data_IF_552969394202
#
_entry.id   IF_552969394202
#
_cell.length_a   1.000
_cell.length_b   1.000
_cell.length_c   1.000
_cell.angle_alpha   90.00
_cell.angle_beta   90.00
_cell.angle_gamma   90.00
#
_symmetry.space_group_name_H-M   'P 1'
#
loop_
_entity.id
_entity.type
_entity.pdbx_description
1 polymer ?
#
# COMPACT_ATOMS: atom_id res chain seq x y z
N UNK A 1 -12.53 -1.85 -4.48
CA UNK A 1 -12.83 -0.96 -3.70
C UNK A 1 -11.27 -1.59 -2.57
N UNK A 2 -10.18 -0.90 -2.16
CA UNK A 2 -9.54 -0.99 -1.61
C UNK A 2 -9.95 -1.35 0.21
N UNK A 3 -9.49 -2.03 1.03
CA UNK A 3 -9.74 -1.96 2.51
C UNK A 3 -8.24 -2.50 3.34
N UNK A 4 -8.74 -2.60 4.15
CA UNK A 4 -7.61 -3.04 5.72
C UNK A 4 -7.05 -3.75 4.95
N UNK A 5 -6.09 -4.55 5.40
CA UNK A 5 -5.24 -5.89 4.92
C UNK A 5 -5.52 -6.28 3.61
N UNK A 6 -6.25 -5.72 2.82
CA UNK A 6 -5.42 -5.44 1.42
C UNK A 6 -3.87 -5.62 1.12
N UNK A 7 -3.05 -6.46 0.39
CA UNK A 7 -1.73 -6.45 0.37
C UNK A 7 -2.28 -5.29 -1.16
N UNK A 8 -1.15 -5.00 -1.49
CA UNK A 8 -0.83 -3.85 -2.56
C UNK A 8 0.38 -3.48 -3.33
N UNK A 9 0.81 -3.09 -4.38
CA UNK A 9 1.92 -2.33 -5.08
C UNK A 9 1.49 -0.88 -5.12
N UNK A 10 2.34 0.20 -4.57
CA UNK A 10 2.11 1.41 -4.74
C UNK A 10 2.81 1.50 -6.19
N UNK A 11 1.74 3.00 -7.11
CA UNK A 11 1.79 3.18 -8.07
C UNK A 11 2.64 4.47 -8.61
N UNK A 12 3.06 5.39 -7.03
CA UNK A 12 3.59 6.97 -7.40
C UNK A 12 4.51 6.63 -6.26
N UNK A 13 5.45 7.51 -5.99
CA UNK A 13 6.16 7.49 -5.41
C UNK A 13 5.37 8.42 -3.72
N UNK A 14 5.70 8.19 -2.54
CA UNK A 14 4.99 9.23 -1.39
C UNK A 14 6.24 9.06 -0.57
N UNK A 15 6.29 9.96 0.36
CA UNK A 15 6.67 10.19 1.46
C UNK A 15 8.39 10.33 1.37
N UNK A 16 8.99 10.08 0.33
CA UNK A 16 10.21 9.60 -0.19
C UNK A 16 10.29 8.15 -0.03
N UNK A 17 9.49 7.61 -0.71
CA UNK A 17 9.33 6.13 -0.46
C UNK A 17 9.25 5.76 -1.92
N UNK A 18 10.13 5.39 -3.21
CA UNK A 18 9.81 5.46 -4.96
C UNK A 18 8.33 4.24 -4.76
N UNK A 19 7.83 4.06 -6.08
CA UNK A 19 7.11 3.59 -6.93
C UNK A 19 7.49 2.49 -6.63
N UNK A 20 6.54 1.12 -6.97
CA UNK A 20 6.70 -0.15 -6.96
C UNK A 20 6.70 -0.94 -5.92
N UNK A 21 6.92 -0.30 -4.68
CA UNK A 21 6.73 -1.14 -3.43
C UNK A 21 5.86 -2.05 -3.26
N UNK A 22 6.15 -3.10 -2.16
CA UNK A 22 4.68 -4.00 -1.22
C UNK A 22 4.65 -3.15 -0.37
N UNK A 23 3.44 -3.00 -0.18
CA UNK A 23 2.38 -2.41 1.23
C UNK A 23 1.04 -3.55 1.82
N UNK A 24 0.96 -3.23 3.07
CA UNK A 24 -0.52 -3.66 3.32
C UNK A 24 -1.02 -2.64 3.67
N UNK A 25 -2.22 -2.32 3.51
CA UNK A 25 -3.65 -1.40 3.79
C UNK A 25 -3.96 -1.86 5.45
N UNK A 26 -3.30 -0.92 6.04
CA UNK A 26 -3.03 -0.55 7.76
C UNK A 26 -4.32 0.34 8.27
N UNK A 27 -4.49 1.22 7.21
CA UNK A 27 -6.00 1.71 7.76
C UNK A 27 -6.41 3.12 6.32
N UNK A 28 -7.85 2.78 6.12
CA UNK A 28 -8.74 3.47 4.92
C UNK A 28 -9.61 4.82 6.14
N UNK A 29 -9.20 5.96 5.02
CA UNK A 29 -9.82 6.88 5.18
C UNK A 29 -11.93 7.07 5.73
N UNK A 30 -12.36 7.83 5.99
CA UNK A 30 -13.54 7.30 6.21
C UNK A 30 -14.40 7.79 4.75
N UNK A 31 -13.96 8.60 3.69
CA UNK A 31 -14.39 8.64 2.59
C UNK A 31 -13.80 7.59 1.98
N UNK A 32 -13.29 7.09 2.11
CA UNK A 32 -12.63 5.56 1.06
C UNK A 32 -11.49 6.59 -0.36
N UNK A 33 -11.07 7.76 -0.17
CA UNK A 33 -10.28 8.33 -0.83
C UNK A 33 -8.25 8.17 -0.98
N UNK A 34 -8.57 7.67 0.60
CA UNK A 34 -7.21 7.87 0.94
C UNK A 34 -6.72 6.87 2.23
N UNK A 35 -5.59 6.24 2.28
CA UNK A 35 -5.23 5.28 3.17
C UNK A 35 -3.80 5.42 3.36
N UNK A 36 -3.25 4.39 4.43
CA UNK A 36 -2.41 4.25 4.99
C UNK A 36 -1.30 3.05 4.84
N UNK A 37 -0.56 2.47 4.44
CA UNK A 37 -0.19 1.62 4.10
C UNK A 37 0.95 1.36 4.47
N UNK A 38 1.76 -0.09 5.05
CA UNK A 38 3.04 0.00 5.72
C UNK A 38 3.60 -0.57 4.47
N UNK A 39 4.77 -0.46 4.27
CA UNK A 39 5.42 -0.75 3.40
C UNK A 39 6.64 -1.62 3.44
N UNK A 40 7.17 -2.52 2.92
CA UNK A 40 7.51 -3.92 2.62
C UNK A 40 8.77 -3.60 1.79
N UNK A 41 10.02 -4.25 2.91
CA UNK A 41 11.48 -4.30 1.47
C UNK A 41 11.29 -5.53 1.03
N UNK A 42 12.04 -5.39 0.44
CA UNK A 42 12.85 -6.92 -0.08
C UNK A 42 13.03 -8.11 0.66
N UNK A 43 13.67 -7.70 1.55
CA UNK A 43 14.23 -8.47 2.98
C UNK A 43 12.79 -9.01 3.70
N UNK A 44 11.60 -8.47 3.19
CA UNK A 44 10.92 -8.95 3.78
C UNK A 44 10.36 -8.27 5.36
N UNK A 45 10.83 -7.26 5.64
CA UNK A 45 11.01 -6.27 7.11
C UNK A 45 9.94 -4.77 6.48
N UNK A 46 9.17 -4.46 7.46
CA UNK A 46 8.62 -3.04 6.93
C UNK A 46 9.44 -2.28 7.33
N UNK A 47 9.39 -1.58 6.28
CA UNK A 47 10.59 0.21 6.10
C UNK A 47 10.14 0.81 6.56
N UNK A 48 8.15 1.19 6.41
CA UNK A 48 7.67 2.26 6.59
C UNK A 48 6.26 2.13 6.38
N UNK A 49 5.77 3.82 7.54
CA UNK A 49 4.27 3.82 6.75
C UNK A 49 4.21 4.89 6.04
N UNK A 50 3.14 5.42 4.58
CA UNK A 50 2.87 6.16 4.22
C UNK A 50 1.48 5.92 3.55
N UNK A 51 0.94 7.37 3.36
CA UNK A 51 0.04 7.66 3.10
C UNK A 51 -0.38 7.70 1.36
N UNK A 52 -1.10 7.34 0.95
CA UNK A 52 -1.43 7.37 -0.73
C UNK A 52 -2.80 7.43 -0.66
N UNK A 53 -3.47 7.91 -2.28
CA UNK A 53 -5.13 8.34 -2.50
C UNK A 53 -4.97 6.47 -3.00
N UNK A 54 -6.40 6.15 -2.64
CA UNK A 54 -6.42 4.86 -3.01
C UNK A 54 -6.76 4.06 -4.41
N UNK A 55 -6.53 5.13 -5.67
CA UNK A 55 -6.27 4.90 -6.58
C UNK A 55 -4.60 4.79 -7.80
N UNK A 56 -4.45 5.13 -6.45
CA UNK A 56 -2.70 5.33 -6.71
C UNK A 56 -1.86 3.47 -6.33
N UNK A 57 -3.17 2.83 -6.19
CA UNK A 57 -2.44 1.23 -5.57
C UNK A 57 -3.22 0.04 -6.55
N UNK A 58 -2.39 -0.80 -6.78
CA UNK A 58 -3.15 -1.49 -7.11
C UNK A 58 -2.78 -3.22 -6.23
N UNK A 59 -4.34 -3.28 -6.52
CA UNK A 59 -4.28 -4.52 -4.92
C UNK A 59 -3.45 -5.85 -5.88
N UNK A 60 -2.96 -6.40 -4.79
CA UNK A 60 -2.12 -7.62 -5.69
C UNK A 60 -2.79 -8.67 -4.64
N UNK A 61 -3.71 -9.56 -5.28
CA UNK A 61 -4.45 -11.00 -4.71
C UNK A 61 -3.26 -11.96 -4.02
N UNK A 62 -3.71 -12.19 -3.18
CA UNK A 62 -2.46 -13.48 -2.12
C UNK A 62 -2.92 -15.02 -3.37
N UNK A 63 -3.90 -14.85 -4.09
CA UNK A 63 -4.14 -16.23 -4.75
C UNK A 63 -3.03 -16.62 -5.60
N UNK A 64 -2.51 -15.87 -5.98
CA UNK A 64 -1.27 -15.80 -7.70
C UNK A 64 0.24 -16.22 -6.86
N UNK A 65 0.44 -16.72 -5.88
CA UNK A 65 1.83 -16.91 -5.38
C UNK A 65 1.89 -18.28 -4.93
#
# INVERSE_FOLDING_TARGET
MIKENDRVKTLVESEGYKAGLIGVVIFVSPDGKYCDVELWGKDGYPIGVAGYETDKLLIIDPKNY
#
